data_IF_938889588896
#
_entry.id   IF_938889588896
#
_cell.length_a   1.000
_cell.length_b   1.000
_cell.length_c   1.000
_cell.angle_alpha   90.00
_cell.angle_beta   90.00
_cell.angle_gamma   90.00
#
_symmetry.space_group_name_H-M   'P 1'
#
loop_
_entity.id
_entity.type
_entity.pdbx_description
1 polymer ?
#
# COMPACT_ATOMS: atom_id res chain seq x y z
N UNK A 1 24.67 -15.55 13.00
CA UNK A 1 23.62 -16.42 12.10
C UNK A 1 23.14 -15.01 11.17
N UNK A 2 23.25 -15.19 9.73
CA UNK A 2 23.16 -13.97 8.72
C UNK A 2 22.02 -13.71 8.87
N UNK A 3 21.32 -12.51 8.94
CA UNK A 3 19.88 -11.61 9.16
C UNK A 3 19.56 -11.61 7.47
N UNK A 4 18.42 -13.01 7.63
CA UNK A 4 18.14 -12.84 5.71
C UNK A 4 17.60 -11.63 5.75
N UNK A 5 17.87 -10.57 5.07
CA UNK A 5 17.30 -9.44 4.60
C UNK A 5 15.93 -9.72 3.51
N UNK A 6 14.81 -9.33 4.22
CA UNK A 6 13.37 -9.37 2.93
C UNK A 6 13.70 -7.82 1.68
N UNK A 7 13.56 -8.16 0.60
CA UNK A 7 13.66 -7.04 -0.14
C UNK A 7 12.20 -6.58 -0.55
N UNK A 8 12.08 -5.09 -0.23
CA UNK A 8 11.24 -4.43 -0.71
C UNK A 8 11.62 -3.56 -1.97
N UNK A 9 10.94 -3.83 -3.45
CA UNK A 9 11.14 -3.34 -4.68
C UNK A 9 10.00 -2.24 -4.43
N UNK A 10 10.57 -0.86 -4.65
CA UNK A 10 9.51 0.14 -4.81
C UNK A 10 10.33 1.53 -5.15
N UNK A 11 9.78 2.19 -6.14
CA UNK A 11 10.84 3.46 -6.77
C UNK A 11 9.84 4.73 -5.87
N UNK A 12 8.83 4.51 -4.94
CA UNK A 12 8.37 5.68 -3.62
C UNK A 12 9.01 5.03 -2.40
N UNK A 13 10.15 5.82 -1.88
CA UNK A 13 11.14 6.22 -0.67
C UNK A 13 10.39 6.34 0.37
N UNK A 14 8.84 6.91 0.06
CA UNK A 14 7.87 7.05 1.64
C UNK A 14 7.15 5.89 1.64
N UNK A 15 6.86 5.48 1.01
CA UNK A 15 6.26 3.97 0.89
C UNK A 15 7.30 3.10 1.60
N UNK A 16 8.40 3.20 1.18
CA UNK A 16 9.61 2.06 1.84
C UNK A 16 9.48 2.29 3.00
N UNK A 17 10.18 3.95 3.34
CA UNK A 17 9.90 4.22 4.85
C UNK A 17 8.76 3.85 5.83
N UNK A 18 7.86 4.47 5.69
CA UNK A 18 6.83 3.68 5.72
C UNK A 18 6.99 2.31 6.36
N UNK A 19 6.56 1.04 5.42
CA UNK A 19 6.36 -0.44 5.50
C UNK A 19 8.04 -0.43 6.02
N UNK A 20 9.02 0.24 6.30
CA UNK A 20 10.34 -0.37 6.87
C UNK A 20 9.90 0.10 8.40
N UNK A 21 9.36 1.14 8.42
CA UNK A 21 9.26 1.46 10.40
C UNK A 21 7.98 0.33 10.55
N UNK A 22 7.29 -0.04 9.73
CA UNK A 22 6.55 -1.31 10.45
C UNK A 22 6.39 -2.25 10.50
N UNK A 23 7.43 -3.01 9.66
CA UNK A 23 8.10 -3.98 9.55
C UNK A 23 9.27 -3.84 10.43
N UNK A 24 9.94 -3.11 11.12
CA UNK A 24 11.21 -3.03 11.69
C UNK A 24 10.42 -3.55 13.69
N UNK A 25 8.75 -2.48 13.73
CA UNK A 25 7.77 -3.26 14.76
C UNK A 25 7.61 -4.58 15.30
N UNK A 26 8.12 -5.67 14.09
CA UNK A 26 7.54 -6.96 14.34
C UNK A 26 9.17 -7.60 14.40
N UNK A 27 9.93 -7.23 14.32
CA UNK A 27 11.63 -7.75 13.92
C UNK A 27 11.73 -8.03 12.68
N UNK A 28 11.43 -7.82 11.68
CA UNK A 28 11.99 -7.82 10.36
C UNK A 28 12.37 -6.69 9.64
N UNK A 29 13.85 -6.18 9.07
CA UNK A 29 14.36 -5.57 8.18
C UNK A 29 14.15 -6.23 7.36
N UNK A 30 12.98 -4.45 6.41
CA UNK A 30 13.53 -4.70 5.04
C UNK A 30 14.56 -4.00 4.53
N UNK A 31 14.85 -4.69 3.16
CA UNK A 31 16.44 -4.05 2.35
C UNK A 31 15.38 -2.98 1.12
N UNK A 32 15.88 -1.69 0.72
CA UNK A 32 15.47 -1.34 -0.27
C UNK A 32 15.73 -1.79 -1.73
N UNK A 33 15.25 -1.74 -2.13
CA UNK A 33 15.32 -1.40 -3.82
C UNK A 33 14.61 -0.79 -4.23
N UNK A 34 15.43 0.12 -4.91
CA UNK A 34 14.66 1.10 -5.40
C UNK A 34 14.85 1.21 -7.41
N UNK A 35 13.67 0.27 -7.58
CA UNK A 35 13.69 0.27 -8.71
C UNK A 35 11.67 0.69 -9.10
N UNK A 36 11.55 1.44 -10.06
CA UNK A 36 10.17 1.42 -11.28
C UNK A 36 10.47 0.05 -11.73
N UNK A 37 9.03 -0.68 -11.50
CA UNK A 37 8.20 -1.58 -11.98
C UNK A 37 7.63 -1.17 -12.86
N UNK A 38 7.10 -1.47 -14.13
CA UNK A 38 6.22 -1.31 -14.90
C UNK A 38 4.96 -1.59 -14.80
N UNK A 39 3.67 -1.06 -14.56
CA UNK A 39 2.81 -1.67 -14.07
C UNK A 39 1.80 -1.83 -14.88
N UNK A 40 1.12 -3.08 -15.14
CA UNK A 40 -0.23 -3.26 -15.89
C UNK A 40 -1.23 -2.40 -15.84
N UNK A 41 -2.14 -1.60 -16.86
CA UNK A 41 -3.21 -0.94 -16.14
C UNK A 41 -4.84 -1.94 -16.13
N UNK A 42 -5.03 -2.25 -15.17
CA UNK A 42 -6.22 -2.79 -14.74
C UNK A 42 -7.19 -2.22 -13.83
N UNK A 43 -8.34 -2.36 -13.78
CA UNK A 43 -9.29 -1.68 -12.27
C UNK A 43 -9.06 -3.01 -11.31
N UNK A 44 -9.03 -4.29 -11.33
CA UNK A 44 -8.28 -4.98 -10.70
C UNK A 44 -7.23 -5.21 -9.71
N UNK A 45 -6.98 -4.33 -8.70
CA UNK A 45 -5.59 -4.68 -8.52
C UNK A 45 -5.00 -5.89 -8.09
N UNK A 46 -5.43 -6.47 -7.09
CA UNK A 46 -5.01 -7.92 -7.29
C UNK A 46 -3.98 -8.80 -8.90
N UNK A 47 -4.29 -8.44 -9.98
CA UNK A 47 -4.19 -8.71 -11.41
C UNK A 47 -2.76 -7.98 -11.07
N UNK A 48 -2.88 -6.54 -11.10
CA UNK A 48 -1.98 -5.94 -11.21
C UNK A 48 -0.26 -5.96 -9.90
N UNK A 49 -1.20 -6.41 -8.89
CA UNK A 49 0.18 -6.93 -7.94
C UNK A 49 0.52 -8.05 -8.42
N UNK A 50 -0.30 -9.17 -9.02
CA UNK A 50 1.00 -9.98 -9.61
C UNK A 50 1.68 -9.93 -10.64
N UNK A 51 1.29 -9.18 -11.53
CA UNK A 51 2.24 -8.99 -12.56
C UNK A 51 3.48 -7.87 -11.86
N UNK A 52 2.97 -7.04 -10.91
CA UNK A 52 4.57 -5.98 -10.44
C UNK A 52 5.70 -7.34 -9.25
N UNK A 53 4.38 -8.47 -9.16
CA UNK A 53 5.26 -8.82 -8.19
C UNK A 53 6.17 -10.37 -8.83
N UNK A 54 6.31 -10.73 -10.19
CA UNK A 54 6.60 -11.29 -10.71
C UNK A 54 7.56 -10.56 -11.34
N UNK A 55 7.22 -9.74 -12.22
CA UNK A 55 8.11 -9.04 -12.58
C UNK A 55 9.25 -7.87 -11.55
N UNK A 56 9.16 -7.94 -10.78
CA UNK A 56 10.10 -7.33 -9.13
C UNK A 56 10.97 -8.81 -8.84
N UNK A 57 10.52 -10.03 -9.30
CA UNK A 57 10.99 -11.02 -9.24
C UNK A 57 11.91 -11.49 -9.86
N UNK A 58 11.30 -11.32 -11.21
CA UNK A 58 12.38 -11.23 -12.56
C UNK A 58 13.54 -10.72 -12.90
N UNK A 59 13.20 -9.32 -12.09
CA UNK A 59 14.27 -7.72 -11.62
C UNK A 59 15.72 -8.73 -11.16
N UNK A 60 15.14 -8.57 -9.97
CA UNK A 60 16.17 -9.17 -8.61
C UNK A 60 16.31 -10.49 -8.29
N UNK A 61 15.93 -11.82 -9.33
CA UNK A 61 15.84 -12.98 -8.54
C UNK A 61 16.31 -13.60 -7.25
N UNK A 62 15.65 -12.71 -5.88
CA UNK A 62 15.16 -12.86 -5.22
C UNK A 62 14.27 -12.78 -4.58
N UNK A 63 13.72 -13.55 -3.46
CA UNK A 63 12.41 -12.83 -2.67
C UNK A 63 12.61 -11.59 -2.57
N UNK A 64 11.22 -11.23 -2.70
CA UNK A 64 10.60 -10.24 -2.84
C UNK A 64 9.50 -9.66 -2.05
N UNK A 65 8.79 -8.18 -1.54
CA UNK A 65 7.97 -7.66 -1.48
C UNK A 65 7.67 -6.60 -2.24
N UNK A 66 6.45 -6.33 -2.71
CA UNK A 66 5.67 -5.20 -3.07
C UNK A 66 4.63 -4.54 -2.92
N UNK A 67 4.50 -4.08 -3.06
CA UNK A 67 2.91 -2.68 -2.56
C UNK A 67 2.52 -2.50 -4.13
N UNK A 68 1.22 -2.21 -3.48
CA UNK A 68 0.04 -1.69 -4.85
C UNK A 68 -0.91 -0.36 -3.81
N UNK A 69 -1.66 0.34 -4.22
CA UNK A 69 -2.53 1.01 -3.08
C UNK A 69 -3.40 1.90 -3.83
N UNK A 70 -4.60 1.90 -3.75
CA UNK A 70 -5.54 2.66 -4.45
C UNK A 70 -6.23 3.00 -4.07
N UNK A 71 -7.58 3.88 -4.17
CA UNK A 71 -8.80 4.88 -3.96
C UNK A 71 -9.99 4.08 -4.71
N UNK A 72 -11.06 3.80 -4.00
CA UNK A 72 -12.25 3.14 -4.24
C UNK A 72 -13.06 4.24 -3.63
N UNK A 73 -13.93 4.82 -4.64
CA UNK A 73 -15.03 5.95 -4.55
C UNK A 73 -16.24 5.13 -4.78
N UNK A 74 -17.23 5.21 -3.86
CA UNK A 74 -18.61 4.90 -3.27
C UNK A 74 -19.50 5.56 -4.98
N UNK A 75 -19.51 6.66 -5.04
CA UNK A 75 -19.83 7.32 -6.12
C UNK A 75 -19.98 6.98 -7.20
N UNK A 76 -18.22 6.27 -7.59
CA UNK A 76 -17.91 5.95 -8.69
C UNK A 76 -18.06 4.18 -9.07
N UNK A 77 -18.67 3.78 -7.89
CA UNK A 77 -18.80 2.16 -8.44
C UNK A 77 -17.47 1.72 -8.37
N UNK A 78 -16.92 2.38 -7.05
CA UNK A 78 -15.52 1.43 -6.84
C UNK A 78 -14.53 2.15 -7.52
N UNK A 79 -14.30 2.55 -8.60
CA UNK A 79 -13.26 3.87 -9.34
C UNK A 79 -12.48 4.37 -8.35
N UNK A 80 -11.34 4.71 -8.38
CA UNK A 80 -10.21 4.36 -9.65
C UNK A 80 -9.74 2.88 -8.99
N UNK A 81 -9.74 2.31 -8.33
CA UNK A 81 -8.89 1.19 -7.74
C UNK A 81 -7.20 1.73 -8.17
N UNK A 82 -7.20 0.19 -8.97
CA UNK A 82 -5.50 -0.13 -10.07
C UNK A 82 -5.59 1.04 -10.71
N UNK A 83 -6.26 1.94 -11.37
CA UNK A 83 -6.03 3.17 -12.41
C UNK A 83 -5.48 4.15 -11.58
N UNK A 84 -5.88 4.42 -9.95
CA UNK A 84 -5.61 5.64 -9.60
C UNK A 84 -4.35 6.51 -9.51
N UNK A 85 -3.32 6.17 -9.99
CA UNK A 85 -2.00 6.73 -11.11
C UNK A 85 -2.79 7.70 -11.88
N UNK A 86 -3.76 7.32 -13.29
CA UNK A 86 -4.15 7.80 -14.61
C UNK A 86 -4.87 8.76 -14.02
N UNK A 87 -6.02 8.35 -12.62
CA UNK A 87 -7.11 9.24 -12.39
C UNK A 87 -6.72 10.40 -11.28
N UNK A 88 -5.57 10.42 -11.09
CA UNK A 88 -4.86 11.20 -10.34
C UNK A 88 -4.55 12.47 -11.32
N UNK A 89 -3.44 11.59 -12.43
CA UNK A 89 -3.00 12.30 -13.33
C UNK A 89 -4.04 13.97 -13.82
N UNK A 90 -4.94 12.84 -14.04
CA UNK A 90 -6.37 14.06 -15.08
C UNK A 90 -7.06 14.68 -13.91
N UNK A 91 -7.23 14.79 -12.82
CA UNK A 91 -8.18 15.16 -11.85
C UNK A 91 -7.21 15.86 -11.05
N UNK A 92 -6.48 15.61 -10.42
CA UNK A 92 -5.67 16.18 -9.13
C UNK A 92 -6.51 16.43 -8.01
N UNK A 93 -6.43 17.75 -7.81
CA UNK A 93 -7.38 18.43 -6.64
C UNK A 93 -8.92 18.37 -7.03
N UNK A 94 -9.40 18.35 -7.96
CA UNK A 94 -10.56 18.06 -8.59
C UNK A 94 -11.42 16.86 -7.99
N UNK A 95 -10.70 15.77 -7.62
CA UNK A 95 -10.94 14.76 -6.71
C UNK A 95 -12.16 15.03 -5.61
N UNK A 96 -11.66 15.60 -5.02
CA UNK A 96 -12.59 16.85 -3.74
C UNK A 96 -13.64 17.31 -4.34
N UNK A 97 -14.05 18.08 -5.28
CA UNK A 97 -14.96 19.00 -5.77
C UNK A 97 -15.82 17.75 -6.40
N UNK A 98 -15.59 16.58 -7.44
CA UNK A 98 -15.96 16.03 -8.16
C UNK A 98 -16.65 14.94 -6.89
N UNK A 99 -16.47 13.90 -5.47
CA UNK A 99 -16.98 13.89 -4.62
C UNK A 99 -17.96 13.93 -4.11
N UNK A 100 -17.99 15.65 -4.12
CA UNK A 100 -18.88 16.45 -3.75
C UNK A 100 -19.94 16.94 -4.39
N UNK A 101 -19.70 17.27 -5.35
CA UNK A 101 -20.68 17.42 -6.81
C UNK A 101 -21.96 16.23 -6.62
N UNK A 102 -21.10 14.65 -6.61
CA UNK A 102 -21.83 13.43 -6.94
C UNK A 102 -22.44 13.12 -5.37
N UNK A 103 -22.43 14.05 -4.28
CA UNK A 103 -23.33 14.18 -3.12
C UNK A 103 -23.25 12.52 -2.31
N UNK A 104 -21.53 12.31 -2.59
CA UNK A 104 -21.06 10.36 -2.27
C UNK A 104 -19.77 10.72 -1.68
N UNK A 105 -19.08 11.05 -0.68
CA UNK A 105 -17.88 10.73 -0.34
C UNK A 105 -16.93 9.91 0.15
N UNK A 106 -18.04 8.36 0.48
CA UNK A 106 -17.59 7.81 0.82
C UNK A 106 -16.72 6.68 -0.37
N UNK A 107 -15.29 6.97 0.44
CA UNK A 107 -14.29 5.95 -0.18
C UNK A 107 -14.05 4.97 0.97
N UNK A 108 -12.74 4.51 0.19
CA UNK A 108 -11.66 3.44 1.08
C UNK A 108 -10.39 3.22 0.60
N UNK A 109 -9.70 3.67 1.07
CA UNK A 109 -8.07 3.81 0.70
C UNK A 109 -7.49 1.85 0.85
N UNK A 110 -7.59 1.51 -0.04
CA UNK A 110 -6.75 0.02 -0.70
C UNK A 110 -5.49 -0.12 -0.72
N UNK A 111 -4.89 -1.33 0.03
CA UNK A 111 -3.73 -1.97 0.00
C UNK A 111 -3.41 -2.43 0.05
N UNK A 112 -2.52 -3.29 -0.94
CA UNK A 112 -2.20 -4.83 -1.40
C UNK A 112 -0.57 -5.25 -1.04
N UNK A 113 -0.15 -5.86 -0.21
CA UNK A 113 1.26 -6.55 -0.40
C UNK A 113 1.09 -7.78 -1.20
N UNK A 114 2.34 -7.90 -1.58
CA UNK A 114 2.71 -9.15 -2.62
C UNK A 114 3.95 -9.04 -2.47
N UNK A 115 4.28 -11.14 -2.33
CA UNK A 115 5.11 -11.75 -1.91
C UNK A 115 5.93 -12.52 -3.02
N UNK A 116 6.87 -12.72 -3.25
CA UNK A 116 7.33 -13.74 -4.13
C UNK A 116 8.51 -14.63 -4.24
N UNK A 117 8.65 -16.03 -3.16
CA UNK A 117 9.67 -16.50 -2.75
C UNK A 117 10.47 -17.44 -3.76
N UNK A 118 10.37 -17.24 -4.79
CA UNK A 118 10.51 -17.94 -6.90
C UNK A 118 10.22 -19.08 -6.62
N UNK A 119 8.87 -19.32 -5.82
CA UNK A 119 8.58 -20.94 -6.26
C UNK A 119 6.85 -20.18 -6.13
N UNK A 120 6.17 -19.50 -5.12
CA UNK A 120 4.71 -18.99 -5.19
C UNK A 120 5.00 -17.19 -5.20
N UNK A 121 3.67 -17.22 -5.16
CA UNK A 121 3.25 -16.11 -5.01
C UNK A 121 2.34 -15.16 -4.04
N UNK A 122 2.44 -14.86 -3.40
CA UNK A 122 1.53 -14.73 -1.98
C UNK A 122 1.18 -13.51 -1.47
N UNK A 123 0.01 -12.92 -1.27
CA UNK A 123 -0.73 -11.75 -0.99
C UNK A 123 -1.79 -11.80 0.08
N UNK A 124 -1.66 -10.57 0.27
CA UNK A 124 -2.62 -9.78 1.47
C UNK A 124 -3.28 -8.48 1.33
N UNK A 125 -4.19 -7.68 1.76
CA UNK A 125 -4.60 -6.81 1.30
C UNK A 125 -5.83 -6.11 2.60
N UNK A 126 -6.10 -4.98 2.60
CA UNK A 126 -6.56 -3.89 3.36
C UNK A 126 -7.29 -3.30 2.80
N UNK A 127 -8.41 -2.89 3.03
CA UNK A 127 -9.50 -1.69 2.49
C UNK A 127 -9.36 -0.69 4.08
N UNK A 128 -9.73 0.17 3.83
CA UNK A 128 -10.02 1.16 4.98
C UNK A 128 -10.45 2.26 4.93
N UNK A 129 -11.90 1.97 5.36
CA UNK A 129 -13.22 2.79 5.32
C UNK A 129 -13.14 4.26 5.75
N UNK A 130 -13.37 5.31 4.79
CA UNK A 130 -12.98 6.65 5.14
C UNK A 130 -14.28 7.43 3.88
N UNK A 131 -13.71 8.66 3.74
CA UNK A 131 -14.22 9.81 2.81
C UNK A 131 -13.58 10.67 2.36
N UNK A 132 -13.48 11.27 1.15
CA UNK A 132 -12.87 12.07 0.59
C UNK A 132 -12.97 13.42 1.20
N UNK A 133 -12.36 14.09 1.17
CA UNK A 133 -12.07 15.56 1.79
C UNK A 133 -13.05 16.65 0.96
N UNK A 134 -13.16 17.64 1.50
CA UNK A 134 -13.79 18.59 0.89
C UNK A 134 -13.16 19.56 -0.12
N UNK A 135 -11.99 19.40 0.50
CA UNK A 135 -10.71 20.56 -0.29
C UNK A 135 -9.32 19.37 -0.03
N UNK A 136 -8.72 19.62 -0.59
CA UNK A 136 -7.29 19.08 -0.89
C UNK A 136 -6.06 19.57 -0.03
N UNK A 137 -6.11 18.45 0.84
CA UNK A 137 -5.16 19.40 2.43
C UNK A 137 -3.85 19.69 1.64
N UNK A 138 -3.24 21.26 1.96
CA UNK A 138 -2.23 22.02 1.57
C UNK A 138 -0.54 20.66 2.48
N UNK A 139 -0.97 19.83 3.15
CA UNK A 139 0.20 19.31 4.28
C UNK A 139 0.63 18.04 3.15
N UNK A 140 1.52 17.60 3.83
CA UNK A 140 2.12 16.46 2.45
C UNK A 140 2.42 16.29 1.36
N UNK A 141 2.96 15.25 0.52
CA UNK A 141 3.36 14.99 -0.72
C UNK A 141 2.70 13.88 -1.28
N UNK A 142 2.41 12.84 -0.49
CA UNK A 142 1.57 12.03 -1.10
C UNK A 142 0.18 12.20 -1.63
N UNK A 143 -0.14 11.83 -2.72
CA UNK A 143 -1.95 12.68 -3.33
C UNK A 143 -2.84 11.99 -2.63
N UNK A 144 -3.06 11.04 -2.42
CA UNK A 144 -3.87 10.32 -1.66
C UNK A 144 -3.91 10.79 -0.13
N UNK A 145 -3.04 10.58 0.39
CA UNK A 145 -3.10 10.65 2.18
C UNK A 145 -3.78 12.15 2.03
N UNK A 146 -3.53 13.37 0.97
CA UNK A 146 -4.02 14.55 1.15
C UNK A 146 -5.62 14.89 0.82
N UNK A 147 -6.27 13.60 0.39
CA UNK A 147 -7.56 13.85 -0.18
C UNK A 147 -8.34 12.95 0.77
N UNK A 148 -7.79 11.87 1.48
CA UNK A 148 -8.61 10.65 2.34
C UNK A 148 -8.66 11.20 4.02
N UNK A 149 -9.96 10.77 4.56
CA UNK A 149 -9.85 11.48 5.80
C UNK A 149 -10.50 9.41 6.22
N UNK A 150 -9.60 9.23 7.37
CA UNK A 150 -10.20 7.93 7.64
C UNK A 150 -11.54 7.56 8.25
N UNK A 151 -12.12 6.80 8.36
CA UNK A 151 -13.41 6.39 9.39
C UNK A 151 -13.26 6.88 10.60
N UNK A 152 -14.00 7.68 11.25
CA UNK A 152 -14.10 8.46 12.62
C UNK A 152 -13.32 9.37 12.99
N UNK A 153 -12.43 10.01 12.13
CA UNK A 153 -11.78 10.95 12.28
C UNK A 153 -12.17 12.32 11.09
N UNK A 154 -11.60 13.49 11.50
CA UNK A 154 -11.92 14.88 11.02
C UNK A 154 -10.89 15.60 10.06
N UNK A 155 -10.08 14.83 9.76
CA UNK A 155 -8.45 15.57 9.06
C UNK A 155 -8.05 14.68 8.22
N UNK A 156 -7.06 14.70 7.21
CA UNK A 156 -6.60 13.88 6.05
C UNK A 156 -5.60 13.28 6.51
N UNK A 157 -5.34 11.81 6.07
CA UNK A 157 -4.03 11.29 6.54
C UNK A 157 -2.76 11.96 6.58
N UNK A 158 -2.89 12.93 5.76
CA UNK A 158 -1.60 14.01 5.54
C UNK A 158 -1.21 15.10 6.84
N UNK A 159 -2.74 15.50 7.15
CA UNK A 159 -2.91 16.48 8.67
C UNK A 159 -2.52 15.52 9.79
N UNK A 160 -2.15 14.37 9.77
CA UNK A 160 -2.27 13.92 10.84
C UNK A 160 -0.39 13.07 11.33
N UNK A 161 -0.22 13.29 12.54
CA UNK A 161 1.65 13.81 13.00
C UNK A 161 1.75 11.82 12.47
N UNK A 162 3.05 11.20 12.06
CA UNK A 162 3.37 10.39 11.82
C UNK A 162 3.15 9.26 13.22
N UNK A 163 3.03 9.39 14.13
CA UNK A 163 2.70 8.63 15.66
C UNK A 163 0.74 7.97 15.13
N UNK A 164 0.34 9.04 15.02
CA UNK A 164 -1.33 9.14 14.76
C UNK A 164 -1.45 8.22 13.62
N UNK A 165 -1.12 8.21 12.73
CA UNK A 165 -0.73 7.70 11.07
C UNK A 165 -0.46 6.04 11.21
N UNK A 166 0.71 6.10 11.91
CA UNK A 166 1.12 4.55 12.07
C UNK A 166 -0.09 3.76 13.20
N UNK A 167 -0.93 4.24 13.94
CA UNK A 167 -2.19 3.52 14.51
C UNK A 167 -2.96 3.01 13.85
N UNK A 168 -3.42 3.59 12.77
CA UNK A 168 -4.47 3.79 12.19
C UNK A 168 -4.63 3.66 10.38
N UNK A 169 -3.33 3.66 9.70
CA UNK A 169 -3.09 3.39 8.62
C UNK A 169 -3.16 2.12 7.99
N UNK A 170 -3.99 2.35 6.77
CA UNK A 170 -4.10 0.90 5.95
C UNK A 170 -3.12 -0.01 5.56
N UNK A 171 -1.24 1.15 5.76
CA UNK A 171 -0.51 0.19 5.32
C UNK A 171 0.13 -0.34 7.02
N UNK A 172 -0.54 -0.51 7.77
CA UNK A 172 -0.19 -1.03 8.78
C UNK A 172 -0.99 -2.13 9.09
N UNK A 173 -1.77 -2.04 8.75
CA UNK A 173 -2.82 -2.90 9.05
C UNK A 173 -2.58 -4.04 8.18
N UNK A 174 -2.22 -3.58 6.76
CA UNK A 174 -1.59 -5.08 5.57
C UNK A 174 -0.37 -5.41 5.67
N UNK A 175 0.53 -4.87 6.61
CA UNK A 175 1.56 -5.26 7.44
C UNK A 175 1.29 -6.41 8.52
N UNK A 176 0.58 -6.08 9.04
CA UNK A 176 0.76 -7.12 10.32
C UNK A 176 -0.24 -8.62 9.60
N UNK A 177 -1.24 -8.32 8.90
CA UNK A 177 -1.59 -9.43 7.73
C UNK A 177 -0.51 -10.19 6.94
N UNK A 178 0.54 -9.12 6.63
CA UNK A 178 1.62 -9.48 5.71
C UNK A 178 2.72 -10.45 6.81
N UNK A 179 3.29 -10.04 7.89
CA UNK A 179 3.47 -10.55 8.63
C UNK A 179 3.33 -11.95 8.98
N UNK A 180 1.60 -11.92 9.44
CA UNK A 180 0.99 -13.39 9.81
C UNK A 180 1.29 -14.67 8.79
N UNK A 181 1.09 -14.05 7.17
CA UNK A 181 1.29 -14.67 6.00
C UNK A 181 2.90 -15.13 6.10
N UNK A 182 3.13 -14.24 6.31
CA UNK A 182 4.83 -14.54 5.71
C UNK A 182 5.50 -15.90 7.23
N UNK A 183 4.95 -15.43 8.31
CA UNK A 183 5.34 -16.61 9.49
C UNK A 183 4.46 -17.62 9.12
N UNK A 184 3.42 -18.19 8.45
CA UNK A 184 3.26 -19.35 8.21
C UNK A 184 3.94 -19.98 7.27
N UNK A 185 4.22 -19.29 6.44
CA UNK A 185 5.07 -20.13 4.79
C UNK A 185 6.17 -21.23 5.61
N UNK A 186 6.28 -22.40 4.94
CA UNK A 186 7.13 -23.56 5.35
C UNK A 186 9.02 -23.19 5.59
N UNK A 187 8.69 -22.49 4.71
CA UNK A 187 10.41 -21.32 4.84
C UNK A 187 10.40 -19.97 5.74
N UNK A 188 9.60 -19.61 6.45
CA UNK A 188 9.37 -18.68 7.58
C UNK A 188 10.41 -18.73 8.32
N UNK A 189 10.99 -19.98 9.12
CA UNK A 189 12.08 -20.24 9.51
C UNK A 189 13.01 -19.87 8.58
N UNK A 190 13.86 -20.48 7.67
CA UNK A 190 14.62 -19.86 6.70
C UNK A 190 14.79 -18.60 6.79
N UNK A 191 13.79 -17.88 6.28
CA UNK A 191 13.85 -16.04 6.12
C UNK A 191 13.85 -15.69 7.94
N UNK A 192 13.91 -15.93 9.50
CA UNK A 192 14.54 -16.15 10.29
C UNK A 192 13.11 -14.97 10.62
N UNK A 193 11.56 -15.58 10.28
CA UNK A 193 10.41 -14.64 10.44
C UNK A 193 9.78 -15.61 11.95
N UNK A 194 10.19 -16.54 11.83
CA UNK A 194 9.44 -17.42 12.81
C UNK A 194 10.41 -16.75 14.25
N UNK A 195 8.83 -16.69 15.20
CA UNK A 195 9.50 -16.84 16.70
C UNK A 195 9.79 -18.48 16.99
N UNK A 196 10.60 -18.45 17.56
CA UNK A 196 11.17 -19.84 18.24
C UNK A 196 10.46 -19.71 19.40
#
# INVERSE_FOLDING_TARGET
>A
MSQKTLFFATANVYKFEEFSRLFANHGIELEHYDVAIPEIQNIDMSIILRDKVIKAYEILSRPVLVDHSGLAMSALQELPQGLNKQFWEVLKDQVCELATKLDDRRAEMIVYLGFCDGRRIHSVYHREPGEIAYKLSSQGTFHLDRVFIPAGHTVTLSEMSSSERDKISHRLKVTEKAIEMLRSLPYGIELGLRKG
#
